data_IF_560118788725
#
_entry.id   IF_560118788725
#
_cell.length_a   1.000
_cell.length_b   1.000
_cell.length_c   1.000
_cell.angle_alpha   90.00
_cell.angle_beta   90.00
_cell.angle_gamma   90.00
#
_symmetry.space_group_name_H-M   'P 1'
#
loop_
_entity.id
_entity.type
_entity.pdbx_description
1 polymer ?
#
# COMPACT_ATOMS: atom_id res chain seq x y z
N UNK A 1 54.24 16.88 -32.20
CA UNK A 1 53.41 17.70 -31.69
C UNK A 1 52.11 17.20 -32.27
N UNK A 2 51.27 16.14 -31.58
CA UNK A 2 49.98 15.29 -31.98
C UNK A 2 49.49 15.79 -30.35
N UNK A 3 48.20 16.12 -30.73
CA UNK A 3 47.09 16.95 -29.54
C UNK A 3 47.21 15.29 -28.79
N UNK A 4 46.87 14.88 -27.57
CA UNK A 4 46.36 14.46 -26.90
C UNK A 4 45.21 14.70 -26.98
N UNK A 5 43.82 14.68 -26.67
CA UNK A 5 42.67 15.04 -26.79
C UNK A 5 42.19 14.59 -25.28
N UNK A 6 41.84 15.34 -24.45
CA UNK A 6 41.19 15.04 -23.57
C UNK A 6 40.38 13.83 -23.81
N UNK A 7 40.32 12.78 -22.53
CA UNK A 7 39.31 12.09 -22.67
C UNK A 7 38.18 12.86 -21.50
N UNK A 8 37.08 13.21 -22.27
CA UNK A 8 35.93 13.66 -21.74
C UNK A 8 35.39 12.49 -20.40
N UNK A 9 35.18 13.70 -18.99
CA UNK A 9 34.81 12.74 -17.91
C UNK A 9 33.44 12.52 -18.04
N UNK A 10 33.23 11.60 -17.62
CA UNK A 10 31.55 10.86 -17.08
C UNK A 10 30.84 12.16 -16.81
N UNK A 11 29.84 12.67 -17.13
CA UNK A 11 28.42 13.74 -16.90
C UNK A 11 27.45 13.42 -17.19
N UNK A 12 26.72 13.94 -15.88
CA UNK A 12 25.26 13.59 -16.19
C UNK A 12 24.59 14.96 -16.06
N UNK A 13 23.54 15.28 -17.16
CA UNK A 13 22.63 16.31 -17.71
C UNK A 13 21.07 15.84 -17.34
N UNK A 14 20.61 16.65 -16.90
CA UNK A 14 19.05 16.25 -16.50
C UNK A 14 18.51 16.98 -15.58
N UNK A 15 17.18 17.49 -15.54
CA UNK A 15 16.67 17.75 -14.17
C UNK A 15 15.22 16.74 -14.09
N UNK A 16 15.05 16.61 -12.75
CA UNK A 16 13.43 15.86 -13.26
C UNK A 16 12.25 16.15 -13.67
N UNK A 17 12.29 17.93 -14.00
CA UNK A 17 11.02 18.66 -14.56
C UNK A 17 11.72 18.05 -16.41
N UNK A 18 12.46 17.56 -17.24
CA UNK A 18 12.78 17.46 -18.25
C UNK A 18 12.58 15.63 -18.75
N UNK A 19 11.99 14.97 -17.67
CA UNK A 19 11.31 13.52 -18.16
C UNK A 19 12.62 12.64 -18.38
N UNK A 20 14.07 12.76 -18.79
CA UNK A 20 15.17 11.90 -18.85
C UNK A 20 16.32 12.30 -18.62
N UNK A 21 17.25 11.84 -18.17
CA UNK A 21 18.07 11.73 -17.62
C UNK A 21 19.74 11.47 -18.53
N UNK A 22 20.57 12.30 -18.91
CA UNK A 22 21.40 11.76 -19.71
C UNK A 22 22.67 11.59 -19.26
N UNK A 23 23.21 9.96 -19.00
CA UNK A 23 24.56 10.13 -18.75
C UNK A 23 25.45 9.78 -19.96
N UNK A 24 26.58 10.30 -19.77
CA UNK A 24 27.78 10.19 -20.33
C UNK A 24 28.82 9.05 -19.83
N UNK A 25 29.48 7.76 -20.57
CA UNK A 25 30.23 7.11 -19.94
C UNK A 25 31.45 7.54 -20.18
N UNK A 26 32.25 6.91 -19.57
CA UNK A 26 33.89 7.33 -20.02
C UNK A 26 34.70 6.79 -21.32
N UNK A 27 33.67 6.41 -22.17
CA UNK A 27 34.14 6.63 -23.43
C UNK A 27 33.38 7.43 -24.08
N UNK A 28 32.75 8.65 -23.72
CA UNK A 28 31.82 9.70 -24.63
C UNK A 28 30.73 8.74 -24.49
N UNK A 29 30.27 8.10 -24.58
CA UNK A 29 28.91 7.45 -24.76
C UNK A 29 27.74 7.79 -24.35
N UNK A 30 26.71 8.15 -25.10
CA UNK A 30 25.46 9.36 -24.25
C UNK A 30 24.57 8.16 -24.09
N UNK A 31 23.76 7.94 -23.08
CA UNK A 31 22.73 7.32 -22.53
C UNK A 31 21.78 7.78 -22.31
N UNK A 32 20.77 7.61 -22.73
CA UNK A 32 19.39 8.39 -21.89
C UNK A 32 18.35 7.17 -21.18
N UNK A 33 18.17 7.85 -20.29
CA UNK A 33 17.28 6.93 -19.05
C UNK A 33 16.26 7.88 -18.80
N UNK A 34 15.13 7.46 -18.83
CA UNK A 34 13.71 8.07 -18.83
C UNK A 34 13.71 8.22 -16.99
N UNK A 35 13.43 9.17 -16.16
CA UNK A 35 13.87 9.74 -14.74
C UNK A 35 12.79 8.97 -13.95
N UNK A 36 11.54 8.54 -14.48
CA UNK A 36 10.82 7.40 -13.58
C UNK A 36 10.79 6.01 -13.52
N UNK A 37 12.60 5.44 -14.32
CA UNK A 37 12.80 4.26 -14.18
C UNK A 37 14.47 4.77 -13.24
N UNK A 38 14.57 5.76 -12.63
CA UNK A 38 16.20 5.86 -11.65
C UNK A 38 15.86 5.73 -10.94
N UNK A 39 16.40 4.70 -9.69
CA UNK A 39 16.03 4.20 -8.48
C UNK A 39 16.87 4.90 -7.85
N UNK A 40 18.27 5.53 -8.31
CA UNK A 40 19.37 6.40 -7.81
C UNK A 40 20.56 6.75 -7.96
N UNK A 41 20.55 8.21 -8.12
CA UNK A 41 22.03 8.71 -7.93
C UNK A 41 22.86 8.90 -7.30
N UNK A 42 23.90 7.82 -7.22
CA UNK A 42 25.14 8.26 -6.24
C UNK A 42 26.57 8.24 -6.63
N UNK A 43 26.96 9.17 -5.51
CA UNK A 43 28.78 9.68 -6.04
C UNK A 43 29.75 8.48 -5.23
N UNK A 44 30.48 9.02 -6.27
CA UNK A 44 32.07 8.61 -5.31
C UNK A 44 32.98 9.72 -4.08
N UNK A 45 32.80 9.56 -3.13
CA UNK A 45 33.47 10.15 -2.43
C UNK A 45 34.75 10.33 -2.23
N UNK A 46 35.75 10.09 -3.18
CA UNK A 46 37.50 10.20 -3.21
C UNK A 46 38.27 11.42 -3.15
N UNK A 47 38.22 12.08 -1.83
CA UNK A 47 38.80 12.92 -1.28
C UNK A 47 38.42 14.52 -1.17
N UNK A 48 38.76 15.39 0.01
CA UNK A 48 38.95 17.19 -0.13
C UNK A 48 39.54 17.60 -1.08
N UNK A 49 38.97 17.73 -1.80
CA UNK A 49 39.43 19.17 -2.96
C UNK A 49 39.30 19.30 -4.07
N UNK A 50 38.33 20.57 -4.25
CA UNK A 50 37.41 21.17 -5.52
C UNK A 50 38.10 20.17 -6.90
N UNK A 51 37.15 19.29 -7.24
CA UNK A 51 37.47 19.12 -8.55
C UNK A 51 36.34 18.61 -9.32
N UNK A 52 35.56 18.92 -10.09
CA UNK A 52 34.36 18.71 -11.39
C UNK A 52 34.00 16.77 -11.26
N UNK A 53 34.92 16.07 -11.19
CA UNK A 53 34.88 14.55 -11.57
C UNK A 53 34.48 13.74 -10.80
N UNK A 54 33.55 13.80 -9.88
CA UNK A 54 33.12 12.79 -9.27
C UNK A 54 32.52 12.18 -10.23
N UNK A 55 32.95 10.50 -10.09
CA UNK A 55 32.55 9.86 -10.58
C UNK A 55 30.58 9.26 -10.20
N UNK A 56 29.54 9.12 -11.43
CA UNK A 56 28.40 8.96 -10.47
C UNK A 56 27.62 8.12 -11.14
N UNK A 57 27.02 7.07 -10.26
CA UNK A 57 26.52 5.52 -10.58
C UNK A 57 25.18 6.01 -10.81
N UNK A 58 24.30 5.41 -11.89
CA UNK A 58 23.23 5.52 -11.99
C UNK A 58 22.66 4.12 -12.00
N UNK A 59 21.75 4.21 -10.70
CA UNK A 59 20.71 2.83 -10.43
C UNK A 59 19.59 2.99 -11.32
N UNK A 60 18.88 2.09 -12.15
CA UNK A 60 17.77 2.05 -12.90
C UNK A 60 17.22 0.98 -13.12
N UNK A 61 15.93 0.63 -13.73
CA UNK A 61 14.86 -0.39 -13.85
C UNK A 61 15.31 -0.26 -15.41
N UNK A 62 15.26 -1.31 -15.82
CA UNK A 62 15.20 -1.82 -17.38
C UNK A 62 13.78 -2.13 -18.17
N UNK A 63 13.39 -1.81 -18.68
CA UNK A 63 11.93 -2.40 -19.22
C UNK A 63 12.50 -3.98 -20.50
N UNK A 64 11.68 -4.85 -19.65
CA UNK A 64 11.96 -6.00 -21.54
C UNK A 64 10.72 -6.17 -21.91
N UNK A 65 10.86 -7.31 -23.00
CA UNK A 65 9.29 -7.30 -23.69
C UNK A 65 8.72 -8.11 -22.95
N UNK A 66 8.73 -9.15 -22.03
CA UNK A 66 7.88 -9.92 -21.32
C UNK A 66 7.05 -9.24 -19.81
N UNK A 67 8.34 -8.04 -19.51
CA UNK A 67 7.77 -7.53 -17.99
C UNK A 67 9.30 -6.96 -17.51
N UNK A 68 9.31 -6.46 -16.23
CA UNK A 68 10.78 -5.86 -15.70
C UNK A 68 11.33 -6.74 -15.14
N UNK A 69 12.32 -7.18 -15.54
CA UNK A 69 13.47 -8.52 -15.59
C UNK A 69 14.89 -7.80 -15.29
N UNK A 70 15.48 -7.03 -15.55
CA UNK A 70 16.70 -6.52 -15.42
C UNK A 70 17.12 -5.25 -15.36
N UNK A 71 17.96 -4.82 -13.93
CA UNK A 71 19.11 -4.27 -13.80
C UNK A 71 20.28 -4.25 -14.54
N UNK A 72 20.24 -4.20 -15.61
CA UNK A 72 21.49 -3.52 -16.47
C UNK A 72 22.46 -3.12 -15.86
N UNK A 73 23.29 -2.81 -16.02
CA UNK A 73 24.30 -2.10 -16.37
C UNK A 73 24.62 -1.30 -18.12
N UNK A 74 23.33 -1.04 -18.48
CA UNK A 74 23.83 -0.23 -19.66
C UNK A 74 24.84 0.32 -19.57
N UNK A 75 26.28 0.27 -20.42
CA UNK A 75 27.31 0.74 -20.31
C UNK A 75 28.00 1.08 -18.80
N UNK A 76 27.83 0.35 -17.92
CA UNK A 76 28.09 0.24 -16.65
C UNK A 76 29.22 -1.13 -15.61
N UNK A 77 29.64 -1.61 -16.88
CA UNK A 77 30.30 -2.71 -16.60
C UNK A 77 31.99 -2.61 -15.66
N UNK A 78 32.14 -1.42 -15.45
CA UNK A 78 33.07 -0.77 -14.78
C UNK A 78 33.32 0.55 -14.32
N UNK A 79 32.27 0.83 -13.34
CA UNK A 79 31.99 1.47 -12.23
C UNK A 79 32.42 1.33 -10.87
N UNK A 80 33.59 1.44 -10.74
CA UNK A 80 34.14 0.94 -9.20
C UNK A 80 33.20 1.75 -8.17
N UNK A 81 32.53 1.46 -7.38
CA UNK A 81 31.53 1.96 -6.37
C UNK A 81 31.41 2.45 -4.92
N UNK A 82 32.15 3.95 -4.83
CA UNK A 82 31.71 4.14 -3.50
C UNK A 82 30.40 4.99 -3.29
N UNK A 83 29.60 4.49 -2.05
CA UNK A 83 28.16 5.62 -2.21
C UNK A 83 28.75 6.58 -1.08
N UNK A 84 28.24 7.76 -1.81
CA UNK A 84 28.21 8.62 -0.74
C UNK A 84 26.79 8.33 -0.08
N UNK A 85 26.50 8.61 1.20
CA UNK A 85 25.39 8.50 1.99
C UNK A 85 24.70 9.68 1.20
N UNK A 86 23.04 9.80 0.98
CA UNK A 86 22.87 10.96 0.81
C UNK A 86 22.27 10.37 2.42
N UNK A 87 22.03 11.64 2.65
CA UNK A 87 21.63 11.48 4.69
C UNK A 87 20.35 10.82 4.71
N UNK A 88 19.96 10.00 4.17
CA UNK A 88 18.63 9.61 4.03
C UNK A 88 18.31 8.00 3.82
N UNK A 89 18.96 7.65 3.17
CA UNK A 89 18.84 6.12 3.50
C UNK A 89 18.70 5.23 4.29
N UNK A 90 17.60 4.78 4.60
CA UNK A 90 17.32 3.76 5.86
C UNK A 90 17.73 2.82 5.91
N UNK A 91 17.79 2.26 4.48
CA UNK A 91 18.01 0.60 4.45
C UNK A 91 19.60 0.42 4.47
N UNK A 92 20.14 2.00 3.43
CA UNK A 92 22.14 1.99 3.11
C UNK A 92 22.59 3.03 3.90
N UNK A 93 23.45 2.93 4.35
CA UNK A 93 24.48 4.04 4.56
C UNK A 93 26.00 2.76 4.27
N UNK A 94 26.78 3.68 3.78
CA UNK A 94 28.21 3.29 4.09
C UNK A 94 28.73 2.66 5.40
N UNK A 95 28.96 1.48 5.39
CA UNK A 95 28.65 0.93 6.87
C UNK A 95 26.74 0.84 7.21
N UNK A 96 26.78 -0.20 6.67
CA UNK A 96 24.97 -0.75 7.31
C UNK A 96 24.70 0.14 9.30
N UNK A 97 24.00 0.93 8.60
CA UNK A 97 23.37 1.74 9.60
C UNK A 97 23.81 1.15 10.98
N UNK A 98 24.83 1.23 11.87
CA UNK A 98 24.98 0.38 13.04
C UNK A 98 23.57 0.43 14.25
N UNK A 99 23.25 -1.25 14.31
CA UNK A 99 22.08 -1.01 15.21
C UNK A 99 20.52 -1.06 14.96
N UNK A 100 20.12 -1.31 13.31
CA UNK A 100 19.26 -1.35 12.71
C UNK A 100 19.55 -2.78 12.40
N UNK A 101 18.69 -4.02 13.03
CA UNK A 101 18.59 -4.96 12.30
C UNK A 101 17.40 -5.08 10.89
N UNK A 102 17.97 -5.93 9.42
CA UNK A 102 17.01 -5.66 8.34
C UNK A 102 16.48 -7.21 7.87
N UNK A 103 15.17 -7.09 7.37
CA UNK A 103 14.12 -8.27 7.05
C UNK A 103 13.93 -8.10 5.86
N UNK A 104 14.54 -9.25 4.88
CA UNK A 104 13.69 -9.08 3.39
C UNK A 104 12.62 -10.21 3.52
N UNK A 105 11.65 -9.59 3.19
CA UNK A 105 9.84 -10.78 3.47
C UNK A 105 9.71 -11.15 1.75
N UNK A 106 9.59 -11.99 1.14
CA UNK A 106 8.86 -12.75 0.19
C UNK A 106 8.43 -13.40 -0.19
N UNK A 107 6.66 -12.68 -0.43
CA UNK A 107 5.53 -13.06 -0.43
C UNK A 107 5.26 -14.19 -1.86
N UNK A 108 5.88 -15.09 -1.36
CA UNK A 108 5.73 -16.12 -3.06
C UNK A 108 4.27 -16.22 -3.40
N UNK A 109 2.66 -16.32 -2.52
CA UNK A 109 1.58 -16.60 -3.19
C UNK A 109 1.12 -15.51 -2.83
N UNK A 110 1.68 -14.18 -2.58
CA UNK A 110 0.42 -13.06 -3.12
C UNK A 110 0.10 -12.46 -4.25
N UNK A 111 -0.71 -11.98 -4.98
CA UNK A 111 -0.94 -11.13 -6.03
C UNK A 111 -0.95 -11.82 -6.80
N UNK A 112 0.20 -11.44 -8.02
CA UNK A 112 0.20 -11.45 -8.99
C UNK A 112 1.15 -13.23 -9.06
N UNK A 113 1.96 -13.51 -7.77
CA UNK A 113 2.80 -14.57 -7.80
C UNK A 113 3.83 -14.45 -8.36
N UNK A 114 4.27 -12.95 -8.49
CA UNK A 114 5.92 -12.46 -9.03
C UNK A 114 6.86 -12.09 -7.93
N UNK A 115 6.45 -12.22 -6.62
CA UNK A 115 7.61 -11.92 -5.35
C UNK A 115 8.89 -12.68 -5.72
N UNK A 116 9.10 -13.93 -5.89
CA UNK A 116 9.95 -14.40 -6.21
C UNK A 116 11.32 -14.12 -7.09
N UNK A 117 10.20 -14.33 -7.91
CA UNK A 117 11.12 -13.53 -9.49
C UNK A 117 11.74 -12.24 -9.65
N UNK A 118 10.93 -11.33 -8.69
CA UNK A 118 10.75 -9.92 -8.66
C UNK A 118 12.44 -9.96 -7.34
N UNK A 119 12.29 -10.83 -6.71
CA UNK A 119 13.33 -11.13 -5.76
C UNK A 119 14.54 -11.56 -6.30
N UNK A 120 14.73 -12.65 -7.28
CA UNK A 120 15.62 -13.32 -7.51
C UNK A 120 16.66 -12.25 -9.19
N UNK A 121 15.35 -11.53 -9.65
CA UNK A 121 15.72 -10.80 -10.98
C UNK A 121 16.49 -9.00 -10.97
N UNK A 122 15.79 -8.82 -9.63
CA UNK A 122 15.52 -7.27 -9.33
C UNK A 122 16.17 -6.97 -8.26
N UNK A 123 15.92 -8.08 -6.64
CA UNK A 123 16.13 -7.38 -5.26
C UNK A 123 17.24 -7.56 -5.14
N UNK A 124 17.77 -8.97 -5.32
CA UNK A 124 18.69 -9.61 -5.29
C UNK A 124 20.23 -9.33 -5.36
N UNK A 125 20.40 -9.05 -6.82
CA UNK A 125 20.98 -8.00 -7.83
C UNK A 125 21.01 -6.81 -7.09
N UNK A 126 20.45 -5.94 -7.04
CA UNK A 126 20.38 -4.61 -6.52
C UNK A 126 21.12 -4.42 -4.94
N UNK A 127 20.49 -5.69 -4.06
CA UNK A 127 21.55 -5.51 -2.86
C UNK A 127 22.94 -6.22 -2.85
N UNK A 128 23.27 -6.99 -4.02
CA UNK A 128 24.92 -7.13 -4.08
C UNK A 128 25.58 -6.37 -4.86
N UNK A 129 24.56 -5.40 -5.48
CA UNK A 129 25.48 -4.02 -6.24
C UNK A 129 25.54 -3.07 -4.51
N UNK A 130 25.11 -2.87 -4.39
CA UNK A 130 25.37 -2.27 -2.76
C UNK A 130 25.98 -2.86 -1.61
N UNK A 131 26.50 -3.99 -2.41
CA UNK A 131 27.43 -4.72 -1.15
C UNK A 131 26.76 -5.27 0.13
N UNK A 132 25.68 -5.73 -0.37
CA UNK A 132 24.55 -6.01 0.87
C UNK A 132 24.36 -7.24 1.05
N UNK A 133 25.08 -8.08 1.93
CA UNK A 133 24.87 -9.58 1.90
C UNK A 133 23.83 -10.17 2.89
N UNK A 134 23.41 -11.51 2.59
CA UNK A 134 22.15 -12.32 3.22
C UNK A 134 23.35 -12.66 4.76
N UNK A 135 22.41 -12.63 5.81
CA UNK A 135 23.24 -13.26 7.03
C UNK A 135 24.28 -12.20 7.86
N UNK A 136 24.44 -11.20 6.64
CA UNK A 136 25.50 -10.32 7.49
C UNK A 136 24.71 -8.90 7.74
N UNK A 137 24.02 -8.35 6.79
CA UNK A 137 23.09 -7.39 6.74
C UNK A 137 21.73 -7.34 6.84
N UNK A 138 21.24 -8.56 6.79
CA UNK A 138 20.10 -8.97 6.60
C UNK A 138 19.56 -9.92 6.50
N UNK A 139 18.22 -10.60 7.04
CA UNK A 139 17.62 -12.08 7.30
C UNK A 139 16.84 -11.92 6.09
N UNK A 140 16.63 -12.80 5.24
CA UNK A 140 15.90 -13.61 4.09
C UNK A 140 14.62 -14.77 4.46
N UNK A 141 13.94 -14.37 4.32
CA UNK A 141 12.31 -14.89 4.84
C UNK A 141 11.24 -15.46 3.80
N UNK A 142 11.09 -16.20 3.24
CA UNK A 142 9.93 -16.74 2.05
C UNK A 142 8.88 -17.49 2.64
N UNK A 143 7.65 -16.78 2.27
CA UNK A 143 6.25 -17.36 2.82
C UNK A 143 6.29 -18.85 2.40
N UNK A 144 5.56 -19.51 3.00
CA UNK A 144 5.35 -21.18 2.99
C UNK A 144 3.56 -20.92 2.49
N UNK A 145 2.94 -19.88 2.99
CA UNK A 145 1.36 -20.01 3.07
C UNK A 145 0.59 -18.84 3.80
N UNK A 146 -0.61 -18.45 3.11
CA UNK A 146 -1.23 -16.97 3.44
C UNK A 146 -1.26 -16.63 4.95
N UNK A 147 -0.88 -17.46 5.94
CA UNK A 147 -0.30 -17.11 7.11
C UNK A 147 0.99 -16.84 7.74
N UNK A 148 1.80 -16.87 6.64
CA UNK A 148 2.95 -16.71 7.29
C UNK A 148 4.02 -15.52 7.46
N UNK A 149 3.24 -14.27 6.87
CA UNK A 149 3.56 -12.63 6.94
C UNK A 149 3.02 -12.19 8.40
N UNK A 150 1.64 -12.87 9.12
CA UNK A 150 1.26 -13.12 10.56
C UNK A 150 2.05 -13.30 11.64
N UNK A 151 2.60 -14.96 10.84
CA UNK A 151 3.60 -15.51 11.99
C UNK A 151 4.78 -14.63 11.99
N UNK A 152 5.66 -13.96 10.68
CA UNK A 152 6.88 -13.50 11.02
C UNK A 152 6.92 -12.63 11.81
N UNK A 153 5.64 -11.39 11.72
CA UNK A 153 4.92 -9.88 12.46
C UNK A 153 5.43 -10.66 14.07
N UNK A 154 4.42 -11.26 14.42
CA UNK A 154 4.19 -11.74 15.90
C UNK A 154 5.54 -12.69 16.37
N UNK A 155 6.56 -13.35 15.56
CA UNK A 155 7.50 -14.20 15.88
C UNK A 155 9.11 -13.52 15.98
N UNK A 156 8.94 -12.32 14.72
CA UNK A 156 10.11 -12.02 14.81
C UNK A 156 10.26 -10.54 15.29
N UNK A 157 9.15 -9.53 14.05
CA UNK A 157 8.73 -7.96 14.13
C UNK A 157 8.62 -7.70 15.82
N UNK A 158 6.83 -8.45 16.90
CA UNK A 158 6.84 -7.44 17.96
C UNK A 158 8.01 -7.78 19.23
N UNK A 159 8.57 -9.11 19.12
CA UNK A 159 9.23 -9.54 20.54
C UNK A 159 10.55 -8.36 20.12
N UNK A 160 11.11 -8.11 19.08
CA UNK A 160 12.52 -6.76 19.03
C UNK A 160 11.77 -5.57 19.24
N UNK A 161 10.81 -5.40 18.55
CA UNK A 161 9.78 -3.95 18.59
C UNK A 161 9.98 -3.89 20.03
N UNK A 162 9.37 -4.70 20.96
CA UNK A 162 9.22 -4.52 22.40
C UNK A 162 10.56 -4.56 23.44
N UNK A 163 11.50 -4.51 22.31
CA UNK A 163 12.74 -5.02 23.01
C UNK A 163 13.65 -3.02 22.43
N UNK A 164 13.01 -2.33 21.77
CA UNK A 164 13.64 -1.10 21.60
C UNK A 164 14.28 -1.18 20.36
N UNK A 165 14.28 -2.23 19.36
CA UNK A 165 15.53 -2.77 18.50
C UNK A 165 14.62 -2.10 17.17
N UNK A 166 15.37 -1.05 16.44
CA UNK A 166 15.04 -0.42 15.09
C UNK A 166 15.05 -1.93 14.75
N UNK A 167 14.27 -1.82 13.80
CA UNK A 167 13.70 -2.97 12.40
C UNK A 167 13.33 -2.33 10.97
N UNK A 168 13.95 -2.52 10.50
CA UNK A 168 13.64 -2.54 8.66
C UNK A 168 13.59 -3.71 7.73
N UNK A 169 12.21 -3.57 7.42
CA UNK A 169 11.64 -4.89 6.74
C UNK A 169 10.90 -4.56 5.50
N UNK A 170 11.86 -4.84 3.96
CA UNK A 170 11.62 -5.03 2.85
C UNK A 170 10.52 -5.89 2.33
N UNK A 171 9.29 -5.58 2.38
CA UNK A 171 7.96 -6.70 1.89
C UNK A 171 7.70 -7.00 0.50
N UNK A 172 7.86 -7.93 -0.20
CA UNK A 172 8.15 -8.29 -1.40
C UNK A 172 6.54 -8.91 -1.69
N UNK A 173 5.08 -7.74 -1.01
CA UNK A 173 3.93 -7.92 -1.22
C UNK A 173 2.80 -7.25 -2.24
N UNK A 174 1.70 -7.44 -1.71
CA UNK A 174 0.74 -6.51 -1.66
C UNK A 174 0.39 -5.77 -0.56
N UNK A 175 -0.56 -5.07 -0.35
CA UNK A 175 -1.03 -4.21 0.56
C UNK A 175 -1.48 -5.16 1.98
N UNK A 176 -2.42 -6.25 1.38
CA UNK A 176 -2.44 -7.35 2.31
C UNK A 176 -1.55 -7.45 3.14
N UNK A 177 0.01 -7.62 2.75
CA UNK A 177 1.06 -7.98 3.54
C UNK A 177 0.70 -7.01 4.90
N UNK A 178 1.02 -5.72 4.33
CA UNK A 178 1.20 -4.66 5.79
C UNK A 178 0.14 -4.81 6.40
N UNK A 179 -0.86 -5.30 5.71
CA UNK A 179 -2.28 -5.31 6.92
C UNK A 179 -2.34 -6.66 8.02
N UNK A 180 -1.39 -7.58 7.36
CA UNK A 180 -0.92 -8.99 8.54
C UNK A 180 -0.42 -8.55 9.53
N UNK A 181 0.88 -7.83 9.00
CA UNK A 181 1.59 -7.29 9.99
C UNK A 181 1.16 -6.29 11.02
N UNK A 182 0.70 -5.38 10.50
CA UNK A 182 -0.24 -4.75 11.51
C UNK A 182 -1.41 -4.75 12.19
N UNK A 183 -1.95 -5.84 12.07
CA UNK A 183 -3.18 -6.62 12.85
C UNK A 183 -2.25 -7.64 13.53
N UNK A 184 -1.03 -8.32 13.16
CA UNK A 184 -0.47 -9.05 14.14
C UNK A 184 0.57 -8.33 15.24
N UNK A 185 0.93 -7.15 15.17
CA UNK A 185 1.76 -6.17 16.23
C UNK A 185 0.44 -5.69 16.94
N UNK A 186 -0.53 -5.48 16.52
CA UNK A 186 -1.81 -4.89 17.46
C UNK A 186 -2.67 -6.55 18.05
N UNK A 187 -2.46 -7.37 18.00
CA UNK A 187 -3.05 -8.59 18.51
C UNK A 187 -2.62 -8.99 20.04
N UNK A 188 -1.08 -8.30 20.47
CA UNK A 188 -0.65 -8.39 21.45
C UNK A 188 0.14 -7.27 22.24
N UNK A 189 0.33 -7.12 23.81
CA UNK A 189 0.66 -6.36 24.10
C UNK A 189 1.89 -5.72 23.57
N UNK A 190 2.07 -4.34 23.87
CA UNK A 190 3.43 -3.74 23.50
C UNK A 190 3.67 -2.67 24.39
N UNK A 191 5.30 -2.82 24.39
CA UNK A 191 5.50 -2.43 25.72
C UNK A 191 6.24 -0.77 25.47
N UNK A 192 6.43 -0.10 26.51
CA UNK A 192 7.11 1.10 26.57
C UNK A 192 8.15 1.54 25.69
N UNK A 193 9.03 0.19 25.35
CA UNK A 193 9.96 0.58 25.12
C UNK A 193 9.58 0.17 22.84
N UNK A 194 8.69 -0.42 23.00
CA UNK A 194 8.13 -0.07 21.60
C UNK A 194 8.86 0.59 20.52
N UNK A 195 9.62 0.02 19.66
CA UNK A 195 9.93 0.56 18.51
C UNK A 195 9.21 0.21 17.22
N UNK A 196 8.26 1.07 16.34
CA UNK A 196 7.89 1.35 15.08
C UNK A 196 9.06 0.00 14.08
N UNK A 197 8.76 -0.82 13.58
CA UNK A 197 9.13 -1.40 12.63
C UNK A 197 8.67 -0.40 11.32
N UNK A 198 9.65 -0.44 10.62
CA UNK A 198 10.19 0.81 9.56
C UNK A 198 10.16 -0.30 7.87
N UNK A 199 8.99 0.10 7.40
CA UNK A 199 8.35 -1.09 6.22
C UNK A 199 8.54 -0.20 4.65
N UNK A 200 9.20 -0.87 4.32
CA UNK A 200 9.61 -1.01 2.44
C UNK A 200 8.33 -1.70 1.86
N UNK A 201 7.96 -0.88 0.97
CA UNK A 201 6.99 -2.04 0.05
C UNK A 201 7.42 -2.32 -1.25
N UNK A 202 7.22 -3.15 -1.89
CA UNK A 202 7.30 -3.64 -3.30
C UNK A 202 5.78 -3.91 -3.70
N UNK A 203 5.03 -3.37 -4.17
CA UNK A 203 3.64 -3.85 -4.33
C UNK A 203 3.40 -4.35 -5.35
N UNK A 204 3.47 -6.10 -5.03
CA UNK A 204 3.60 -7.09 -6.12
C UNK A 204 1.67 -7.49 -5.80
N UNK A 205 1.18 -6.97 -5.11
CA UNK A 205 -0.60 -6.97 -5.17
C UNK A 205 -0.86 -6.62 -6.73
N UNK A 206 -2.43 -7.49 -6.45
CA UNK A 206 -3.50 -6.86 -7.57
C UNK A 206 -3.77 -5.26 -7.27
N UNK A 207 -4.59 -4.91 -6.12
CA UNK A 207 -5.03 -3.62 -6.14
C UNK A 207 -4.13 -2.51 -5.62
N UNK A 208 -3.27 -3.22 -4.88
CA UNK A 208 -1.88 -2.23 -4.10
C UNK A 208 -2.94 -0.07 -4.10
N UNK A 209 -3.67 -0.81 -3.09
CA UNK A 209 -4.57 0.89 -2.83
C UNK A 209 -3.62 1.60 -1.76
N UNK A 210 -2.87 1.06 -0.98
CA UNK A 210 -2.09 1.88 0.04
C UNK A 210 -0.72 2.29 -0.60
N UNK A 211 -0.26 1.81 -1.76
CA UNK A 211 0.96 1.81 -2.37
C UNK A 211 0.76 2.96 -3.96
N UNK A 212 -0.36 3.16 -3.69
CA UNK A 212 -0.57 4.08 -4.92
C UNK A 212 -0.67 5.52 -4.48
N UNK A 213 -1.72 5.15 -2.95
CA UNK A 213 -2.03 6.62 -2.31
C UNK A 213 -0.60 6.92 -1.62
N UNK A 214 0.12 5.97 -1.36
CA UNK A 214 1.20 6.82 -0.63
C UNK A 214 2.53 7.25 -1.44
N UNK A 215 2.15 7.19 -3.04
CA UNK A 215 3.08 7.65 -3.89
C UNK A 215 4.35 6.22 -4.19
N UNK A 216 4.30 5.40 -3.60
CA UNK A 216 5.36 4.08 -3.75
C UNK A 216 5.70 3.81 -5.07
N UNK A 217 4.21 3.79 -5.75
CA UNK A 217 3.90 3.55 -7.53
C UNK A 217 4.19 4.97 -8.21
N UNK A 218 4.43 5.89 -7.64
CA UNK A 218 4.45 7.17 -8.46
C UNK A 218 5.54 6.92 -10.09
N UNK A 219 6.56 6.04 -9.59
CA UNK A 219 7.18 5.69 -10.93
C UNK A 219 7.29 4.70 -11.38
N UNK A 220 8.28 4.18 -12.39
CA UNK A 220 8.54 2.87 -12.83
C UNK A 220 9.69 1.90 -12.15
N UNK A 221 9.71 2.53 -11.30
CA UNK A 221 10.71 1.57 -10.05
C UNK A 221 10.18 0.41 -8.92
N UNK A 222 8.72 0.30 -8.88
CA UNK A 222 8.73 -1.02 -8.57
C UNK A 222 8.59 -0.70 -6.76
N UNK A 223 8.62 0.48 -6.82
CA UNK A 223 9.24 1.35 -4.63
C UNK A 223 10.25 0.66 -4.45
N UNK A 224 11.59 0.62 -5.33
CA UNK A 224 12.94 0.55 -4.97
C UNK A 224 13.16 1.81 -4.79
N UNK A 225 13.18 2.78 -5.32
CA UNK A 225 13.14 4.25 -5.58
C UNK A 225 12.42 4.71 -3.90
N UNK A 226 10.98 4.31 -3.52
CA UNK A 226 10.91 4.47 -2.00
C UNK A 226 11.79 3.95 -1.06
N UNK A 227 12.17 2.93 -1.21
CA UNK A 227 13.14 1.87 -0.15
C UNK A 227 14.64 2.84 -0.23
N UNK A 228 15.21 3.33 -1.46
CA UNK A 228 17.00 4.18 -1.21
C UNK A 228 16.47 5.04 -0.78
N UNK A 229 15.30 6.42 -1.49
CA UNK A 229 15.45 7.76 -1.02
C UNK A 229 14.16 8.26 -0.52
N UNK A 230 13.20 7.37 0.16
CA UNK A 230 11.97 7.50 0.55
C UNK A 230 12.36 8.10 2.07
N UNK A 231 11.60 8.62 2.94
CA UNK A 231 11.29 8.85 4.45
C UNK A 231 10.06 7.93 4.89
N UNK A 232 10.67 7.12 6.45
CA UNK A 232 9.70 6.54 6.95
C UNK A 232 8.42 7.65 7.18
N UNK A 233 7.16 7.36 7.40
CA UNK A 233 6.10 8.00 8.50
C UNK A 233 5.11 7.37 8.79
N UNK A 234 4.88 7.41 9.74
CA UNK A 234 3.76 6.55 10.96
C UNK A 234 2.38 5.95 9.72
N UNK A 235 1.97 5.06 9.95
CA UNK A 235 1.18 4.76 9.08
C UNK A 235 -0.06 4.87 10.03
N UNK A 236 -1.21 5.55 9.52
CA UNK A 236 -2.95 5.81 9.68
C UNK A 236 -3.59 4.51 10.01
N UNK A 237 -3.82 4.34 10.97
CA UNK A 237 -5.07 2.99 11.50
C UNK A 237 -5.60 3.80 11.91
N UNK A 238 -7.09 2.83 11.42
CA UNK A 238 -8.48 2.64 12.69
C UNK A 238 -8.62 1.26 12.71
N UNK A 239 -9.52 1.41 13.89
CA UNK A 239 -10.28 0.38 14.63
C UNK A 239 -11.40 0.68 14.08
N UNK A 240 -11.91 -0.51 13.67
CA UNK A 240 -13.33 -0.89 13.30
C UNK A 240 -13.77 -2.31 14.23
N UNK A 241 -15.04 -1.80 15.53
CA UNK A 241 -15.30 -2.77 16.73
C UNK A 241 -16.26 -2.79 15.94
N UNK A 242 -17.02 -3.99 16.23
CA UNK A 242 -18.00 -4.96 15.80
C UNK A 242 -18.95 -5.66 16.87
N UNK A 243 -20.27 -5.45 16.94
CA UNK A 243 -21.18 -6.26 17.41
C UNK A 243 -20.81 -7.81 17.79
N UNK A 244 -20.91 -8.67 18.57
CA UNK A 244 -20.92 -9.71 19.47
C UNK A 244 -20.49 -10.91 18.26
N UNK A 245 -21.64 -10.68 17.63
CA UNK A 245 -22.50 -12.33 16.64
C UNK A 245 -21.60 -12.24 15.79
N UNK A 246 -20.74 -11.30 15.40
CA UNK A 246 -19.71 -11.16 14.14
C UNK A 246 -18.77 -12.01 13.81
N UNK A 247 -18.82 -12.10 12.25
CA UNK A 247 -18.16 -13.36 11.94
C UNK A 247 -17.41 -13.26 10.78
N UNK A 248 -15.96 -13.28 10.63
CA UNK A 248 -14.85 -13.26 9.62
C UNK A 248 -15.29 -13.92 8.45
N UNK A 249 -15.83 -13.40 6.99
CA UNK A 249 -15.82 -15.11 6.01
C UNK A 249 -14.47 -14.87 5.34
N UNK A 250 -14.38 -15.96 5.18
CA UNK A 250 -12.76 -17.16 4.85
C UNK A 250 -12.51 -17.84 3.89
N UNK A 251 -12.08 -18.22 2.91
CA UNK A 251 -11.83 -19.15 2.20
C UNK A 251 -13.32 -19.07 1.24
N UNK A 252 -13.19 -17.70 0.18
CA UNK A 252 -14.11 -17.75 -0.71
C UNK A 252 -15.52 -17.49 -0.07
N UNK A 253 -15.54 -16.89 0.93
CA UNK A 253 -17.08 -16.58 1.70
C UNK A 253 -17.53 -18.40 1.81
N UNK A 254 -17.29 -18.93 1.86
CA UNK A 254 -17.62 -20.32 2.51
C UNK A 254 -17.69 -21.01 3.64
N UNK A 255 -16.11 -19.88 4.32
CA UNK A 255 -15.80 -20.56 5.91
C UNK A 255 -16.44 -19.05 6.72
N UNK A 256 -16.70 -19.50 8.08
CA UNK A 256 -16.73 -18.69 8.92
C UNK A 256 -16.26 -18.54 10.18
N UNK A 257 -15.16 -17.61 10.49
CA UNK A 257 -14.52 -17.32 11.68
C UNK A 257 -14.46 -16.74 12.62
N UNK A 258 -14.47 -16.65 14.04
CA UNK A 258 -14.30 -15.47 15.16
C UNK A 258 -13.11 -14.45 14.76
N UNK A 259 -13.15 -13.22 14.96
CA UNK A 259 -12.06 -12.42 14.92
C UNK A 259 -11.24 -12.81 16.43
N UNK A 260 -9.83 -12.31 15.94
CA UNK A 260 -9.33 -13.01 16.88
C UNK A 260 -9.05 -11.68 17.73
N UNK A 261 -9.04 -10.83 17.68
CA UNK A 261 -8.84 -9.26 18.26
C UNK A 261 -10.08 -9.21 19.22
N UNK A 262 -10.54 -9.17 20.47
CA UNK A 262 -10.86 -8.48 20.96
C UNK A 262 -10.46 -7.59 22.20
N UNK A 263 -11.30 -6.24 22.31
CA UNK A 263 -11.20 -4.92 22.73
C UNK A 263 -12.40 -4.32 23.60
N UNK A 264 -12.69 -4.58 24.94
CA UNK A 264 -13.66 -4.54 25.89
C UNK A 264 -15.13 -5.43 25.65
N UNK A 265 -14.69 -6.61 25.62
CA UNK A 265 -15.39 -7.87 25.29
C UNK A 265 -16.14 -7.44 23.55
N UNK A 266 -15.91 -6.53 22.62
CA UNK A 266 -16.20 -6.55 21.51
C UNK A 266 -15.18 -7.25 20.58
N UNK A 267 -15.55 -7.92 19.70
CA UNK A 267 -14.62 -8.08 17.98
C UNK A 267 -14.10 -7.18 17.94
N UNK A 268 -13.10 -6.79 17.26
CA UNK A 268 -12.06 -5.57 16.65
C UNK A 268 -11.43 -6.23 15.29
N UNK A 269 -10.92 -5.11 14.38
CA UNK A 269 -10.62 -5.61 13.48
C UNK A 269 -9.31 -3.94 12.45
N UNK A 270 -8.90 -3.65 12.63
CA UNK A 270 -7.64 -2.94 12.39
C UNK A 270 -7.51 -2.60 11.05
N UNK A 271 -7.67 -1.31 10.33
CA UNK A 271 -7.19 -1.31 8.62
C UNK A 271 -6.23 0.19 8.42
N UNK A 272 -5.91 -0.16 7.42
CA UNK A 272 -4.64 1.37 6.76
C UNK A 272 -5.35 1.65 5.83
N UNK A 273 -6.36 1.09 4.90
CA UNK A 273 -6.75 1.68 3.62
C UNK A 273 -8.31 1.95 3.57
N UNK A 274 -9.52 1.00 3.85
CA UNK A 274 -10.74 1.38 3.99
C UNK A 274 -11.47 0.51 4.68
N UNK A 275 -12.92 1.19 5.42
CA UNK A 275 -13.70 0.35 5.62
C UNK A 275 -15.05 0.78 4.89
N UNK A 276 -15.70 0.26 4.53
CA UNK A 276 -17.16 -0.12 3.48
C UNK A 276 -17.99 -0.58 4.10
N UNK A 277 -19.06 -0.09 3.71
CA UNK A 277 -20.66 -0.74 3.57
C UNK A 277 -21.48 -0.51 2.01
N UNK A 278 -22.42 -1.27 1.97
CA UNK A 278 -23.09 -1.22 0.67
C UNK A 278 -22.52 -1.74 -0.57
N UNK A 279 -22.53 -1.03 -1.68
CA UNK A 279 -22.28 -1.47 -3.13
C UNK A 279 -20.37 -1.88 -3.20
N UNK A 280 -20.00 -1.46 -2.59
CA UNK A 280 -18.38 -1.87 -2.20
C UNK A 280 -18.19 -2.74 -1.33
N UNK A 281 -18.94 -3.19 -0.09
CA UNK A 281 -18.21 -4.04 0.69
C UNK A 281 -19.25 -5.67 -0.33
N UNK A 282 -19.95 -5.68 -1.21
CA UNK A 282 -21.12 -6.55 -1.36
C UNK A 282 -20.17 -7.03 -2.72
N UNK A 283 -19.48 -5.97 -3.67
CA UNK A 283 -18.70 -6.36 -5.10
C UNK A 283 -17.63 -6.91 -4.60
N UNK A 284 -16.85 -7.16 -3.56
CA UNK A 284 -15.54 -7.07 -2.91
C UNK A 284 -15.88 -8.76 -3.09
N UNK A 285 -17.24 -9.17 -2.08
CA UNK A 285 -17.58 -9.99 -0.97
C UNK A 285 -18.11 -11.06 -2.64
N UNK A 286 -18.63 -10.89 -3.28
CA UNK A 286 -19.31 -11.20 -4.57
C UNK A 286 -18.31 -11.67 -5.19
N UNK A 287 -16.69 -10.86 -5.43
CA UNK A 287 -16.08 -11.30 -6.42
C UNK A 287 -15.04 -12.15 -6.41
N UNK A 288 -15.12 -12.29 -4.32
CA UNK A 288 -14.34 -13.50 -3.89
C UNK A 288 -14.76 -15.12 -4.08
N UNK A 289 -15.35 -14.91 -5.09
CA UNK A 289 -16.10 -16.59 -5.50
C UNK A 289 -15.22 -17.43 -6.52
N UNK A 290 -14.48 -19.08 -6.20
CA UNK A 290 -13.90 -19.25 -7.04
C UNK A 290 -14.34 -19.01 -8.72
N UNK A 291 -15.85 -19.08 -9.03
CA UNK A 291 -16.17 -18.58 -10.22
C UNK A 291 -15.61 -17.41 -10.74
N UNK A 292 -15.10 -16.14 -9.78
CA UNK A 292 -14.90 -15.02 -10.47
C UNK A 292 -12.98 -15.24 -10.21
N UNK A 293 -12.43 -15.71 -9.38
CA UNK A 293 -11.46 -15.55 -9.26
C UNK A 293 -10.73 -15.80 -10.56
N UNK A 294 -11.18 -16.71 -11.59
CA UNK A 294 -10.48 -17.22 -12.71
C UNK A 294 -10.22 -15.60 -13.78
N UNK A 295 -11.04 -14.74 -13.40
CA UNK A 295 -10.66 -13.15 -14.00
C UNK A 295 -9.91 -12.54 -13.60
N UNK A 296 -8.97 -12.41 -12.87
CA UNK A 296 -8.26 -11.66 -12.04
C UNK A 296 -8.80 -10.43 -11.36
N UNK A 297 -8.27 -9.11 -12.10
CA UNK A 297 -9.04 -8.16 -11.24
C UNK A 297 -9.95 -7.55 -11.79
N UNK A 298 -10.14 -8.17 -13.36
CA UNK A 298 -11.82 -7.96 -13.80
C UNK A 298 -12.62 -8.55 -12.76
N UNK A 299 -12.90 -9.43 -12.14
CA UNK A 299 -13.46 -9.69 -11.26
C UNK A 299 -14.59 -8.41 -10.20
N UNK A 300 -13.66 -7.73 -9.85
CA UNK A 300 -14.56 -7.02 -9.56
C UNK A 300 -15.25 -6.22 -10.07
N UNK A 301 -15.28 -5.82 -11.30
CA UNK A 301 -16.15 -4.69 -12.71
C UNK A 301 -16.94 -5.65 -12.83
N UNK A 302 -17.30 -6.76 -12.83
CA UNK A 302 -18.07 -8.30 -13.05
C UNK A 302 -18.96 -8.24 -12.09
N UNK A 303 -18.52 -8.44 -10.79
CA UNK A 303 -19.52 -8.26 -9.52
C UNK A 303 -20.07 -6.86 -9.59
N UNK A 304 -19.91 -5.81 -9.76
CA UNK A 304 -19.87 -4.63 -9.25
C UNK A 304 -21.19 -4.16 -10.90
N UNK A 305 -21.22 -4.93 -12.13
CA UNK A 305 -22.31 -4.74 -12.83
C UNK A 305 -23.25 -5.53 -12.42
N UNK A 306 -23.17 -6.88 -12.00
CA UNK A 306 -24.17 -7.83 -11.60
C UNK A 306 -25.32 -6.62 -10.64
N UNK A 307 -24.59 -6.36 -9.22
CA UNK A 307 -24.94 -5.76 -8.36
C UNK A 307 -25.61 -4.17 -8.68
N UNK A 308 -24.65 -3.55 -9.55
CA UNK A 308 -25.95 -2.42 -10.26
C UNK A 308 -26.92 -2.38 -11.28
N UNK A 309 -26.72 -3.94 -11.93
CA UNK A 309 -27.88 -4.16 -13.03
C UNK A 309 -28.50 -5.95 -13.04
N UNK A 310 -28.72 -5.94 -11.76
CA UNK A 310 -29.12 -7.39 -10.99
C UNK A 310 -29.87 -7.94 -13.12
N UNK A 311 -29.16 -9.30 -13.01
CA UNK A 311 -30.08 -10.09 -14.20
C UNK A 311 -32.07 -10.43 -14.29
N UNK A 312 -32.06 -10.58 -13.22
CA UNK A 312 -33.47 -10.47 -12.73
C UNK A 312 -34.29 -8.98 -13.04
N UNK A 313 -33.83 -8.11 -13.27
CA UNK A 313 -34.13 -6.48 -13.65
C UNK A 313 -34.95 -5.93 -12.69
N UNK A 314 -34.57 -6.25 -11.03
CA UNK A 314 -34.43 -5.55 -9.94
C UNK A 314 -33.71 -4.29 -10.17
N UNK A 315 -34.17 -3.28 -9.47
CA UNK A 315 -32.75 -2.37 -9.05
C UNK A 315 -31.81 -2.68 -8.19
N UNK A 316 -30.91 -1.95 -7.83
CA UNK A 316 -29.29 -1.94 -6.85
C UNK A 316 -30.36 -2.39 -5.36
N UNK A 317 -29.62 -3.31 -4.65
CA UNK A 317 -30.09 -3.36 -3.60
C UNK A 317 -29.81 -1.87 -2.80
N UNK A 318 -31.01 -1.42 -2.01
CA UNK A 318 -30.95 -0.95 -1.45
C UNK A 318 -30.90 -0.85 0.19
N UNK A 319 -29.16 -0.75 0.82
CA UNK A 319 -28.95 -1.11 2.07
C UNK A 319 -29.62 -0.17 3.39
N UNK A 320 -30.41 -1.46 3.91
CA UNK A 320 -30.91 -0.61 5.33
C UNK A 320 -30.13 -0.38 6.63
N UNK A 321 -29.96 0.52 7.25
CA UNK A 321 -29.44 1.02 8.16
C UNK A 321 -29.20 2.25 9.34
N UNK A 322 -28.99 2.59 10.02
CA UNK A 322 -28.71 3.76 10.42
C UNK A 322 -27.27 4.27 10.51
N UNK A 323 -26.56 5.19 9.73
CA UNK A 323 -25.17 5.57 9.69
C UNK A 323 -25.03 6.96 10.03
N UNK A 324 -24.31 6.82 11.11
CA UNK A 324 -24.08 7.99 11.82
C UNK A 324 -22.35 8.11 11.90
N UNK A 325 -21.97 9.40 12.20
CA UNK A 325 -20.67 9.90 11.78
C UNK A 325 -19.93 11.08 12.97
N UNK A 326 -19.21 10.96 13.12
CA UNK A 326 -17.96 12.18 13.89
C UNK A 326 -17.01 13.04 13.13
N UNK A 327 -17.19 14.12 13.46
CA UNK A 327 -16.17 15.10 12.99
C UNK A 327 -15.07 15.50 13.81
N UNK A 328 -13.62 15.32 13.28
CA UNK A 328 -12.69 15.98 14.35
C UNK A 328 -12.81 16.69 15.26
N UNK A 329 -12.75 17.17 16.40
CA UNK A 329 -12.90 18.11 17.31
C UNK A 329 -14.75 18.36 17.84
N UNK A 330 -15.34 17.50 16.67
CA UNK A 330 -16.74 17.26 17.90
C UNK A 330 -17.18 16.59 18.68
N UNK A 331 -18.16 16.60 19.50
CA UNK A 331 -18.61 15.83 20.47
C UNK A 331 -19.72 14.83 20.02
N UNK A 332 -20.40 15.16 19.42
CA UNK A 332 -21.89 14.74 19.02
C UNK A 332 -21.87 14.16 17.55
N UNK A 333 -22.67 12.75 17.41
CA UNK A 333 -22.65 12.09 16.56
C UNK A 333 -23.76 12.90 15.62
N UNK A 334 -23.81 12.72 13.92
CA UNK A 334 -24.57 13.06 13.07
C UNK A 334 -25.05 12.08 12.22
N UNK A 335 -26.48 11.72 11.78
CA UNK A 335 -26.42 10.87 11.58
C UNK A 335 -27.17 11.22 10.19
N UNK A 336 -27.22 10.27 9.33
CA UNK A 336 -26.72 10.39 7.62
C UNK A 336 -28.59 9.77 7.30
N UNK A 337 -29.33 10.96 7.12
CA UNK A 337 -30.70 10.54 6.64
C UNK A 337 -30.26 10.51 4.97
N UNK A 338 -31.18 9.71 4.35
CA UNK A 338 -32.56 8.83 4.77
C UNK A 338 -31.57 7.10 5.04
N UNK A 339 -32.32 6.57 5.55
CA UNK A 339 -32.35 5.08 6.36
C UNK A 339 -31.73 4.22 5.15
N UNK A 340 -31.61 3.96 4.12
CA UNK A 340 -31.54 3.57 2.88
C UNK A 340 -30.11 4.89 2.35
N UNK A 341 -29.32 3.23 1.75
CA UNK A 341 -27.66 3.49 1.34
C UNK A 341 -27.56 2.84 -0.05
N UNK A 342 -26.63 3.47 -0.72
CA UNK A 342 -25.77 2.39 -1.92
C UNK A 342 -24.67 2.30 -1.27
N UNK A 343 -23.86 3.33 -1.02
CA UNK A 343 -22.31 3.18 -1.02
C UNK A 343 -21.96 4.08 0.69
N UNK A 344 -21.28 3.37 1.47
CA UNK A 344 -20.71 4.02 2.37
C UNK A 344 -18.71 3.40 2.40
N UNK A 345 -18.07 3.97 2.84
CA UNK A 345 -16.81 4.09 2.47
C UNK A 345 -16.02 4.67 2.75
N UNK A 346 -15.47 4.53 4.13
CA UNK A 346 -14.60 5.90 4.97
C UNK A 346 -12.95 4.97 4.65
N UNK A 347 -12.08 6.05 4.17
CA UNK A 347 -10.73 5.68 3.36
C UNK A 347 -9.65 6.77 3.63
N UNK A 348 -8.50 6.51 4.28
CA UNK A 348 -7.11 7.07 3.92
C UNK A 348 -6.64 6.99 2.71
N UNK A 349 -6.99 6.54 1.65
CA UNK A 349 -6.34 5.97 0.69
C UNK A 349 -6.33 7.21 -0.52
N UNK A 350 -6.28 7.74 -0.88
CA UNK A 350 -6.99 8.70 -2.43
C UNK A 350 -7.13 7.44 -3.86
N UNK A 351 -6.55 6.51 -3.31
CA UNK A 351 -6.54 5.53 -5.03
C UNK A 351 -7.06 3.75 -4.03
N UNK A 352 -7.94 3.11 -4.82
CA UNK A 352 -7.77 1.68 -4.74
C UNK A 352 -7.41 0.83 -5.31
N UNK A 353 -7.22 1.62 -6.39
CA UNK A 353 -6.54 0.81 -6.95
C UNK A 353 -5.96 2.31 -8.64
N UNK A 354 -4.97 1.48 -9.33
CA UNK A 354 -4.25 2.38 -10.45
C UNK A 354 -5.45 3.32 -11.20
N UNK A 355 -5.87 4.40 -10.91
CA UNK A 355 -6.51 5.26 -11.96
C UNK A 355 -8.24 5.60 -11.63
N UNK A 356 -8.07 4.68 -10.46
CA UNK A 356 -9.56 5.05 -9.94
C UNK A 356 -9.18 5.58 -8.48
N UNK A 357 -9.39 7.27 -8.47
CA UNK A 357 -9.22 8.26 -7.32
C UNK A 357 -10.97 8.46 -6.77
N UNK A 358 -10.65 7.57 -5.76
CA UNK A 358 -11.88 7.53 -4.65
C UNK A 358 -11.45 8.33 -3.56
N UNK A 359 -10.48 9.15 -3.41
CA UNK A 359 -10.44 10.32 -2.52
C UNK A 359 -9.51 10.81 -2.64
N UNK A 360 -9.71 11.99 -3.76
CA UNK A 360 -9.15 12.82 -4.26
C UNK A 360 -8.28 14.09 -3.22
N UNK A 361 -8.42 14.37 -2.08
CA UNK A 361 -7.97 15.30 -1.24
C UNK A 361 -7.63 14.74 -0.60
N UNK A 362 -7.22 13.05 -0.24
CA UNK A 362 -6.43 12.40 0.55
C UNK A 362 -4.66 12.52 -0.04
N UNK A 363 -4.09 12.87 0.75
CA UNK A 363 -2.57 13.31 0.65
C UNK A 363 -1.67 12.00 1.16
N UNK A 364 -0.50 11.61 0.95
CA UNK A 364 0.19 10.74 1.50
C UNK A 364 0.32 10.45 2.95
N UNK A 365 -0.26 9.28 3.40
CA UNK A 365 -0.35 9.21 5.42
C UNK A 365 -0.46 10.65 5.77
N UNK A 366 -1.47 11.48 6.03
CA UNK A 366 -2.24 12.51 6.23
C UNK A 366 -2.88 12.01 7.53
N UNK A 367 -3.13 11.30 7.48
CA UNK A 367 -4.29 10.65 9.11
C UNK A 367 -5.73 11.19 8.80
N UNK A 368 -5.91 11.66 7.83
CA UNK A 368 -7.31 11.93 7.55
C UNK A 368 -8.40 10.78 6.91
N UNK A 369 -9.03 10.09 7.93
CA UNK A 369 -10.29 9.42 7.71
C UNK A 369 -11.78 10.22 6.56
N UNK A 370 -11.79 10.05 5.28
CA UNK A 370 -12.76 10.45 4.78
C UNK A 370 -14.01 9.72 3.98
N UNK A 371 -14.97 9.97 4.63
CA UNK A 371 -15.98 9.38 4.33
C UNK A 371 -16.24 9.78 2.53
N UNK A 372 -16.81 8.74 1.95
CA UNK A 372 -17.67 8.75 0.75
C UNK A 372 -19.09 8.42 0.68
N UNK A 373 -19.87 8.62 0.69
CA UNK A 373 -21.43 8.48 0.88
C UNK A 373 -22.57 8.52 -0.22
N UNK A 374 -23.36 7.65 -0.62
CA UNK A 374 -23.93 8.39 -1.37
C UNK A 374 -25.61 7.14 -1.46
N UNK A 375 -26.70 7.64 -1.31
CA UNK A 375 -27.98 6.94 -0.91
C UNK A 375 -28.33 5.82 -1.82
N UNK A 376 -29.76 5.34 -2.28
CA UNK A 376 -29.71 4.51 -2.77
C UNK A 376 -30.56 4.58 -4.12
N UNK A 377 -29.34 5.17 -4.65
CA UNK A 377 -29.19 5.37 -6.17
C UNK A 377 -29.64 4.48 -6.95
N UNK A 378 -30.71 4.69 -8.57
CA UNK A 378 -30.51 3.55 -9.48
C UNK A 378 -29.35 2.95 -10.17
N UNK A 379 -29.16 2.18 -10.50
CA UNK A 379 -28.40 1.41 -11.40
C UNK A 379 -27.09 2.52 -12.09
N UNK A 380 -27.88 3.33 -12.95
CA UNK A 380 -27.23 4.40 -13.84
C UNK A 380 -26.39 5.24 -13.03
N UNK A 381 -27.34 5.75 -12.04
CA UNK A 381 -26.91 6.68 -11.43
C UNK A 381 -25.85 6.54 -11.00
N UNK A 382 -25.92 5.15 -9.95
CA UNK A 382 -24.93 4.38 -8.96
C UNK A 382 -23.41 4.96 -10.43
N UNK A 383 -23.84 3.81 -11.34
CA UNK A 383 -22.42 4.18 -12.18
C UNK A 383 -22.08 5.66 -12.75
N UNK A 384 -22.94 6.21 -13.03
CA UNK A 384 -22.86 7.59 -13.46
C UNK A 384 -22.01 8.26 -12.69
N UNK A 385 -21.71 8.26 -11.07
CA UNK A 385 -21.43 9.02 -9.88
C UNK A 385 -20.14 8.03 -9.82
N UNK A 386 -19.86 6.82 -10.12
CA UNK A 386 -18.28 6.03 -9.67
C UNK A 386 -17.54 5.86 -10.78
N UNK A 387 -18.32 6.41 -12.03
CA UNK A 387 -17.38 6.69 -13.21
C UNK A 387 -16.72 8.09 -12.81
N UNK A 388 -16.84 8.78 -12.39
CA UNK A 388 -16.27 10.56 -12.66
C UNK A 388 -15.13 9.62 -11.45
N UNK A 389 -15.24 8.80 -10.08
CA UNK A 389 -13.45 8.51 -9.60
C UNK A 389 -12.49 8.12 -10.58
N UNK A 390 -12.73 7.12 -11.56
CA UNK A 390 -11.79 7.47 -13.01
C UNK A 390 -11.51 9.03 -13.45
N UNK A 391 -11.82 10.04 -12.98
CA UNK A 391 -11.97 10.90 -13.66
C UNK A 391 -10.84 12.29 -12.79
N UNK A 392 -10.02 11.44 -12.48
CA UNK A 392 -9.19 12.18 -11.05
C UNK A 392 -10.23 12.55 -10.04
N UNK A 393 -11.20 11.71 -9.51
CA UNK A 393 -11.79 11.95 -8.60
C UNK A 393 -13.33 13.06 -8.67
N UNK A 394 -13.24 13.29 -9.91
CA UNK A 394 -14.41 14.05 -9.92
C UNK A 394 -15.67 13.38 -8.87
N UNK A 395 -16.75 12.46 -8.82
CA UNK A 395 -17.69 11.98 -8.09
C UNK A 395 -17.49 12.52 -7.13
N UNK A 396 -16.60 13.09 -5.93
CA UNK A 396 -16.49 13.98 -4.89
C UNK A 396 -17.10 15.42 -4.99
N UNK A 397 -17.35 16.11 -6.20
CA UNK A 397 -17.98 17.03 -6.76
C UNK A 397 -19.80 16.91 -7.38
N UNK A 398 -20.13 15.64 -7.29
CA UNK A 398 -21.57 15.55 -7.52
C UNK A 398 -22.20 15.95 -6.01
N UNK A 399 -23.54 17.11 -6.44
CA UNK A 399 -24.18 16.69 -5.50
C UNK A 399 -25.01 15.91 -4.73
N UNK A 400 -24.99 14.41 -5.06
CA UNK A 400 -25.31 13.08 -4.14
C UNK A 400 -24.43 12.43 -3.64
N UNK A 401 -23.67 12.91 -3.63
CA UNK A 401 -22.23 12.05 -2.79
C UNK A 401 -21.82 13.01 -1.71
N UNK A 402 -21.72 12.82 -0.50
CA UNK A 402 -21.31 13.22 0.88
C UNK A 402 -20.19 12.85 0.83
N UNK A 403 -18.85 14.07 0.65
CA UNK A 403 -17.65 13.80 0.74
C UNK A 403 -16.81 14.61 2.04
N UNK A 404 -16.72 14.01 3.36
CA UNK A 404 -16.24 14.66 4.56
C UNK A 404 -15.14 14.29 4.80
N UNK A 405 -13.81 14.84 5.92
CA UNK A 405 -13.03 14.25 6.84
C UNK A 405 -14.16 13.81 7.82
N UNK A 406 -14.00 12.86 8.67
CA UNK A 406 -14.29 11.83 10.01
C UNK A 406 -13.36 11.42 11.29
N UNK A 407 -13.70 11.61 12.05
CA UNK A 407 -12.78 10.12 13.15
C UNK A 407 -13.67 9.25 13.32
N UNK A 408 -14.81 9.29 13.47
CA UNK A 408 -15.49 8.38 13.68
C UNK A 408 -16.92 8.32 12.43
N UNK A 409 -17.05 6.82 12.19
CA UNK A 409 -18.31 6.08 11.31
C UNK A 409 -19.51 5.19 12.46
N UNK A 410 -20.37 4.73 12.52
CA UNK A 410 -21.00 3.94 12.94
C UNK A 410 -21.98 3.44 12.16
N UNK A 411 -22.28 2.24 11.98
CA UNK A 411 -23.25 1.70 11.23
C UNK A 411 -24.13 0.60 11.95
N UNK A 412 -25.24 1.03 12.37
CA UNK A 412 -26.33 -0.27 12.93
C UNK A 412 -27.09 -0.83 11.70
N UNK A 413 -27.10 -2.01 11.74
CA UNK A 413 -27.48 -3.06 10.66
C UNK A 413 -28.89 -2.85 10.45
N UNK A 414 -29.83 -2.80 9.86
CA UNK A 414 -31.19 -2.75 9.66
C UNK A 414 -31.87 -3.99 8.76
N UNK A 415 -30.96 -4.62 8.04
CA UNK A 415 -30.87 -5.65 6.96
C UNK A 415 -31.47 -7.13 7.70
N UNK A 416 -32.48 -7.57 7.04
CA UNK A 416 -32.80 -9.29 6.91
C UNK A 416 -31.64 -10.18 6.78
N UNK A 417 -31.22 -10.21 5.06
CA UNK A 417 -30.06 -11.12 5.11
C UNK A 417 -28.85 -10.95 5.12
N UNK A 418 -28.08 -11.73 5.85
CA UNK A 418 -27.08 -11.32 6.16
C UNK A 418 -25.93 -11.29 5.01
N UNK A 419 -26.46 -11.19 3.61
CA UNK A 419 -25.59 -11.11 2.61
C UNK A 419 -25.31 -9.37 2.60
N UNK A 420 -26.16 -8.55 3.40
CA UNK A 420 -26.03 -7.41 2.93
C UNK A 420 -25.78 -6.58 4.57
N UNK A 421 -25.46 -7.54 5.25
CA UNK A 421 -24.47 -6.88 6.51
C UNK A 421 -23.17 -6.88 6.51
N UNK A 422 -22.49 -7.68 5.34
CA UNK A 422 -20.98 -7.34 5.30
C UNK A 422 -20.35 -6.05 4.81
N UNK A 423 -19.43 -5.56 6.37
CA UNK A 423 -18.60 -4.88 5.61
C UNK A 423 -17.23 -5.42 5.54
N UNK A 424 -16.56 -4.51 4.64
CA UNK A 424 -15.10 -4.81 4.31
C UNK A 424 -14.44 -3.80 4.63
N UNK A 425 -12.92 -4.40 5.22
CA UNK A 425 -12.12 -3.59 6.13
C UNK A 425 -10.88 -4.36 5.46
N UNK A 426 -10.52 -3.39 4.84
CA UNK A 426 -9.10 -3.61 3.81
C UNK A 426 -9.18 -4.98 2.54
N UNK A 427 -10.13 -5.60 2.49
CA UNK A 427 -10.45 -6.24 1.17
C UNK A 427 -10.57 -7.60 2.36
N UNK A 428 -10.88 -7.72 3.19
CA UNK A 428 -11.38 -8.62 4.75
C UNK A 428 -12.68 -9.00 4.57
N UNK A 429 -13.74 -9.73 4.53
CA UNK A 429 -15.31 -9.41 4.53
C UNK A 429 -15.56 -9.90 6.29
N UNK A 430 -16.09 -9.16 6.68
CA UNK A 430 -16.60 -9.13 7.66
C UNK A 430 -18.22 -9.34 7.97
N UNK A 431 -19.01 -10.37 8.48
CA UNK A 431 -20.34 -10.50 8.06
C UNK A 431 -21.15 -9.83 9.71
N UNK A 432 -22.27 -9.24 10.18
CA UNK A 432 -22.70 -8.83 11.17
C UNK A 432 -24.00 -9.48 11.07
N UNK A 433 -24.20 -9.89 12.05
CA UNK A 433 -25.28 -10.70 13.12
C UNK A 433 -26.23 -9.32 12.77
N UNK A 434 -27.99 -10.14 12.79
CA UNK A 434 -28.97 -8.95 12.37
C UNK A 434 -29.09 -8.48 13.68
N UNK A 435 -29.59 -7.27 13.41
CA UNK A 435 -29.59 -6.26 14.41
C UNK A 435 -28.31 -5.72 15.29
N UNK A 436 -26.71 -6.21 14.98
CA UNK A 436 -25.60 -5.74 14.95
C UNK A 436 -25.42 -4.74 14.94
N UNK A 437 -24.16 -4.02 15.01
CA UNK A 437 -23.48 -2.93 14.14
C UNK A 437 -21.69 -3.10 14.61
N UNK A 438 -21.46 -1.72 13.92
CA UNK A 438 -19.74 -1.63 13.35
C UNK A 438 -19.90 -0.21 14.03
N UNK A 439 -18.54 0.08 14.82
CA UNK A 439 -17.85 1.38 14.77
C UNK A 439 -16.82 1.11 14.58
N UNK A 440 -16.21 2.57 13.60
CA UNK A 440 -15.11 2.89 13.46
C UNK A 440 -14.27 4.14 13.92
N UNK A 441 -12.94 3.54 14.24
CA UNK A 441 -12.35 4.91 14.83
C UNK A 441 -10.82 5.16 14.56
N UNK A 442 -10.70 6.18 14.42
CA UNK A 442 -9.32 6.72 14.65
C UNK A 442 -8.37 6.68 15.11
N UNK A 443 -8.71 6.44 16.62
CA UNK A 443 -7.95 6.33 17.72
C UNK A 443 -7.33 5.28 18.14
N UNK A 444 -6.11 5.13 17.16
CA UNK A 444 -5.49 3.98 17.06
C UNK A 444 -4.14 4.66 16.62
N UNK A 445 -2.99 4.22 17.79
CA UNK A 445 -1.86 4.46 17.36
C UNK A 445 -0.88 4.08 16.15
N UNK A 446 0.12 4.28 15.31
CA UNK A 446 0.45 3.22 14.33
C UNK A 446 1.33 2.52 15.21
N UNK A 447 1.38 1.32 14.36
CA UNK A 447 2.20 0.51 14.96
C UNK A 447 3.52 -0.21 14.19
N UNK A 448 3.74 0.45 12.62
CA UNK A 448 4.61 0.50 12.01
C UNK A 448 4.66 2.02 11.10
N UNK A 449 6.30 2.18 10.50
CA UNK A 449 6.23 3.38 9.92
C UNK A 449 6.16 3.10 8.43
N UNK A 450 5.64 3.53 6.93
CA UNK A 450 5.87 3.32 5.97
C UNK A 450 6.62 4.22 5.28
N UNK A 451 7.62 3.87 4.53
CA UNK A 451 8.21 4.39 3.64
C UNK A 451 7.83 5.07 2.46
N UNK A 452 7.68 5.98 2.08
CA UNK A 452 7.40 6.75 1.03
C UNK A 452 8.35 7.78 0.21
N UNK A 453 8.33 8.18 -1.06
CA UNK A 453 8.47 9.27 -1.30
C UNK A 453 7.78 10.43 -0.69
N UNK A 454 8.43 11.85 -0.57
CA UNK A 454 7.46 13.12 -0.79
C UNK A 454 6.56 13.19 -1.83
N UNK A 455 5.57 13.57 -2.14
CA UNK A 455 5.47 13.81 -3.63
C UNK A 455 5.40 15.27 -4.00
#
# INVERSE_FOLDING_TARGET
>A
MSSQGDMDAASISGSEGEGWLTVVDEKGTKVSVAYERVIAILSDKASSANTESSIRTVLCVKPDKDGLEALTSGALDQLKVSLQPTEQCHWYRDGAVEGVERHVVVSTGSGTGTASTVWQNLVQPLLARLSVRENEHYHLNFTTSGGSVAEFARMVLLPKANQGVALAVLLLSGDGGIVDIVNSLLSEDRSAAYENPTMSLLPLGTGNALAHSSGITGDATLGLRAMLQGTPKALPLFRATFSPGTKLLVNEGQQEQHLHSIVGGNPVAHGAVVCSWGHHASLVADSDTTDYRKFGSKRFQMAAKEALFPADGSPPHAYKGRVSVRRPGQAGWEDIPPSKHGYVLATFASQLEAGFTISPQSKPLDGKLRLIHFGDLGGQEAMDVMTKAFQGGKHVEDDRVRYEVIDRLSIEFQEEDARWRRVCIDGKIIRVEKGGWVEVSTDVDSVVDLVCTES
#
